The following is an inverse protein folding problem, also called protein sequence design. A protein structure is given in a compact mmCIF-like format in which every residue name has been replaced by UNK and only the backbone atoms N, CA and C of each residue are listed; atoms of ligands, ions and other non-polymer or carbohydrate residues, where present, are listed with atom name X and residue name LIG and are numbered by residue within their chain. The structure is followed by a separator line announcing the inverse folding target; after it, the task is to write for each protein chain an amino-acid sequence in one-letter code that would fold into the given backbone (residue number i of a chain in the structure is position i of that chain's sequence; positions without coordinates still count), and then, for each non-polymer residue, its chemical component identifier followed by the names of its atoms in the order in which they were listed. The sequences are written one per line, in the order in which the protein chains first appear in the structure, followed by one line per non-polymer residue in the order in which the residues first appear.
data_IF_093667622757
#
_entry.id   IF_093667622757
#
_cell.length_a   1.000
_cell.length_b   1.000
_cell.length_c   1.000
_cell.angle_alpha   90.00
_cell.angle_beta   90.00
_cell.angle_gamma   90.00
#
_symmetry.space_group_name_H-M   'P 1'
#
loop_
_entity.id
_entity.type
_entity.pdbx_description
1 polymer ?
#
# COMPACT_ATOMS: atom_id res chain seq x y z
N UNK A 1 -8.89 -5.88 6.89
CA UNK A 1 -7.19 -6.11 6.94
C UNK A 1 -7.12 -7.29 6.48
N UNK A 2 -7.57 -8.32 7.56
CA UNK A 2 -7.09 -10.01 7.37
C UNK A 2 -7.45 -10.50 5.99
N UNK A 3 -8.36 -10.45 5.47
CA UNK A 3 -8.33 -10.91 4.16
C UNK A 3 -7.68 -10.25 2.96
N UNK A 4 -7.03 -9.24 3.23
CA UNK A 4 -6.16 -8.45 2.33
C UNK A 4 -5.29 -8.85 2.48
N UNK A 5 -4.32 -9.41 3.96
CA UNK A 5 -2.68 -9.90 3.77
C UNK A 5 -2.93 -11.47 3.61
N UNK A 6 -4.48 -12.00 3.10
CA UNK A 6 -4.35 -14.00 3.14
C UNK A 6 -4.26 -14.07 1.96
N UNK A 7 -3.82 -15.16 1.47
CA UNK A 7 -3.69 -15.48 0.16
C UNK A 7 -4.83 -16.21 -0.66
N UNK A 8 -5.48 -15.22 -2.04
CA UNK A 8 -6.51 -15.80 -2.55
C UNK A 8 -7.78 -15.82 -1.96
N UNK A 9 -8.08 -14.58 -0.68
CA UNK A 9 -9.07 -14.42 0.07
C UNK A 9 -9.81 -12.76 -1.21
N UNK A 10 -10.70 -13.09 -1.23
CA UNK A 10 -11.65 -11.66 -1.81
C UNK A 10 -13.32 -11.73 -1.36
N UNK A 11 -14.18 -11.38 -0.66
CA UNK A 11 -15.37 -10.95 -0.99
C UNK A 11 -15.96 -10.36 -2.09
N UNK A 12 -15.12 -9.81 -2.49
CA UNK A 12 -15.30 -9.02 -3.86
C UNK A 12 -15.63 -9.81 -4.78
N UNK A 13 -15.35 -11.04 -4.73
CA UNK A 13 -15.74 -12.53 -5.51
C UNK A 13 -17.04 -12.85 -6.02
N UNK A 14 -17.76 -12.20 -5.10
CA UNK A 14 -18.99 -12.68 -4.61
C UNK A 14 -19.88 -10.66 -5.61
N UNK A 15 -19.17 -10.31 -5.70
CA UNK A 15 -19.73 -9.05 -6.23
C UNK A 15 -19.99 -8.72 -7.79
N UNK A 16 -21.10 -8.23 -8.59
CA UNK A 16 -20.79 -7.89 -9.89
C UNK A 16 -20.29 -6.82 -10.18
N UNK A 17 -19.18 -6.14 -11.07
CA UNK A 17 -18.34 -5.16 -11.53
C UNK A 17 -17.59 -4.39 -10.11
N UNK A 18 -16.90 -5.52 -9.54
CA UNK A 18 -15.38 -5.20 -8.96
C UNK A 18 -14.59 -5.87 -9.56
N UNK A 19 -13.14 -4.54 -9.81
CA UNK A 19 -12.14 -5.27 -10.45
C UNK A 19 -11.51 -6.10 -9.67
N UNK A 20 -11.26 -6.02 -8.01
CA UNK A 20 -10.44 -7.18 -7.22
C UNK A 20 -11.54 -8.74 -6.94
N UNK A 21 -10.87 -9.30 -8.15
CA UNK A 21 -11.49 -10.99 -7.88
C UNK A 21 -10.61 -11.81 -6.92
N UNK A 22 -9.45 -11.97 -7.85
CA UNK A 22 -8.38 -12.84 -6.99
C UNK A 22 -7.58 -12.40 -6.10
N UNK A 23 -7.56 -11.28 -4.82
CA UNK A 23 -7.52 -11.86 -3.47
C UNK A 23 -5.36 -11.61 -3.67
N UNK A 24 -5.19 -11.29 -4.57
CA UNK A 24 -3.43 -11.21 -4.34
C UNK A 24 -2.79 -9.69 -5.16
N UNK A 25 -3.64 -9.15 -5.73
CA UNK A 25 -3.32 -7.98 -6.28
C UNK A 25 -2.67 -7.30 -5.29
N UNK A 26 -3.19 -6.98 -4.17
CA UNK A 26 -2.60 -5.80 -3.16
C UNK A 26 -1.14 -6.35 -2.72
N UNK A 27 -0.64 -7.29 -2.42
CA UNK A 27 0.36 -8.47 -1.96
C UNK A 27 1.43 -8.39 -3.92
N UNK A 28 0.82 -8.98 -4.37
CA UNK A 28 1.46 -9.09 -6.18
C UNK A 28 2.58 -7.53 -5.91
N UNK A 29 1.50 -6.53 -6.21
CA UNK A 29 1.77 -5.20 -6.68
C UNK A 29 3.18 -4.44 -5.40
N UNK A 30 2.47 -4.59 -4.52
CA UNK A 30 3.65 -4.13 -3.20
C UNK A 30 5.06 -4.47 -3.30
N UNK A 31 4.98 -5.87 -3.21
CA UNK A 31 5.82 -7.02 -3.40
C UNK A 31 6.95 -6.93 -4.60
N UNK A 32 6.38 -6.21 -5.97
CA UNK A 32 7.02 -6.00 -6.60
C UNK A 32 7.33 -4.63 -7.05
N UNK A 33 6.61 -3.61 -5.76
CA UNK A 33 7.68 -2.26 -5.69
C UNK A 33 8.42 -1.80 -4.68
N UNK A 34 8.39 -2.27 -3.56
CA UNK A 34 9.29 -2.60 -2.52
C UNK A 34 9.60 -4.07 -1.56
N UNK A 35 10.52 -4.13 -0.90
CA UNK A 35 10.53 -5.41 0.31
C UNK A 35 9.56 -5.20 1.52
N UNK A 36 9.08 -4.10 1.72
CA UNK A 36 8.33 -3.97 3.02
C UNK A 36 7.00 -3.11 2.80
N UNK A 37 6.03 -3.09 3.58
CA UNK A 37 4.82 -2.83 2.91
C UNK A 37 4.12 -2.81 4.60
N UNK A 38 3.64 -1.54 4.70
CA UNK A 38 3.04 -0.97 6.44
C UNK A 38 1.50 -0.51 5.92
N UNK A 39 0.42 -0.72 6.11
CA UNK A 39 -0.45 -0.59 5.61
C UNK A 39 -1.76 -0.33 7.25
N UNK A 40 -1.79 1.29 7.09
CA UNK A 40 -3.12 1.61 8.09
C UNK A 40 -3.83 1.57 7.71
N UNK A 41 -5.25 1.21 8.45
CA UNK A 41 -6.51 1.31 7.94
C UNK A 41 -7.37 1.86 9.21
N UNK A 42 -8.16 2.63 9.02
CA UNK A 42 -9.27 2.81 10.32
C UNK A 42 -10.60 2.60 9.87
N UNK A 43 -11.66 1.70 10.21
CA UNK A 43 -13.06 1.88 10.10
C UNK A 43 -13.81 2.35 11.25
N UNK A 44 -15.08 3.00 10.94
CA UNK A 44 -16.00 4.00 12.01
C UNK A 44 -16.67 3.13 12.47
N UNK A 45 -16.81 1.73 12.12
CA UNK A 45 -17.77 0.73 12.62
C UNK A 45 -18.89 0.59 11.51
N UNK A 46 -19.73 -0.40 11.69
CA UNK A 46 -21.34 -0.38 11.18
C UNK A 46 -22.21 -0.84 12.27
N UNK A 47 -23.43 0.03 12.04
CA UNK A 47 -24.67 -0.10 12.55
C UNK A 47 -24.54 -0.59 14.73
N UNK A 48 -23.77 -0.96 15.00
CA UNK A 48 -23.48 -1.25 16.39
C UNK A 48 -21.59 -1.35 16.66
N UNK A 49 -21.15 -1.36 15.65
CA UNK A 49 -19.64 -1.23 16.22
C UNK A 49 -18.70 -0.26 16.46
N UNK A 50 -18.19 -0.39 17.53
CA UNK A 50 -16.85 0.68 17.58
C UNK A 50 -16.42 0.90 16.91
N UNK A 51 -16.06 1.93 16.26
CA UNK A 51 -14.34 2.41 15.74
C UNK A 51 -13.60 1.93 15.88
N UNK A 52 -12.89 1.26 14.57
CA UNK A 52 -11.72 0.30 15.23
C UNK A 52 -10.41 0.83 13.97
N UNK A 53 -9.13 0.76 14.29
CA UNK A 53 -7.79 0.84 13.30
C UNK A 53 -6.67 -0.63 13.58
N UNK A 54 -6.10 -0.55 12.68
CA UNK A 54 -5.27 -1.89 12.41
C UNK A 54 -4.17 -1.22 11.67
N UNK A 55 -2.96 -1.65 12.30
CA UNK A 55 -1.85 -1.54 11.43
C UNK A 55 -1.23 -3.12 10.86
N UNK A 56 -0.94 -3.09 9.92
CA UNK A 56 -0.24 -4.30 9.30
C UNK A 56 1.04 -4.60 8.53
N UNK A 57 1.86 -5.01 8.66
CA UNK A 57 3.01 -5.37 7.92
C UNK A 57 3.35 -6.71 6.97
N UNK A 58 3.74 -6.02 5.95
CA UNK A 58 4.02 -7.52 4.94
C UNK A 58 5.60 -6.87 4.88
N UNK A 59 6.67 -7.73 5.51
CA UNK A 59 7.50 -7.28 5.00
C UNK A 59 8.66 -8.70 5.06
N UNK A 60 9.43 -8.25 3.77
CA UNK A 60 10.30 -9.50 3.45
C UNK A 60 11.67 -9.56 4.05
N UNK A 61 12.26 -8.06 4.50
CA UNK A 61 13.57 -8.10 5.57
C UNK A 61 13.26 -8.67 6.97
N UNK A 62 12.42 -8.32 7.29
CA UNK A 62 11.81 -9.20 9.13
C UNK A 62 11.55 -10.51 8.46
N UNK A 63 11.52 -11.19 7.31
CA UNK A 63 11.03 -12.32 7.40
C UNK A 63 12.32 -12.73 7.47
N UNK A 64 13.48 -12.78 6.40
CA UNK A 64 14.77 -13.06 5.95
C UNK A 64 15.78 -12.86 6.86
N UNK A 65 15.79 -11.48 7.91
CA UNK A 65 16.59 -11.29 8.50
C UNK A 65 16.25 -12.19 10.00
N UNK A 66 15.13 -12.67 10.42
CA UNK A 66 14.40 -13.41 11.53
C UNK A 66 14.62 -15.09 11.03
N UNK A 67 15.00 -15.06 9.84
CA UNK A 67 15.02 -16.59 9.21
C UNK A 67 13.63 -17.40 9.28
N UNK A 68 12.67 -16.77 9.03
CA UNK A 68 11.20 -17.63 9.32
C UNK A 68 10.59 -18.15 8.09
N UNK A 69 10.49 -19.60 8.12
CA UNK A 69 10.44 -20.27 6.80
C UNK A 69 8.88 -20.15 6.57
N UNK A 70 7.70 -19.61 7.47
CA UNK A 70 6.71 -19.26 7.17
C UNK A 70 6.70 -17.93 6.77
N UNK A 71 5.53 -17.39 6.39
CA UNK A 71 4.93 -16.23 6.09
C UNK A 71 4.30 -15.72 7.47
N UNK A 72 4.98 -14.69 8.31
CA UNK A 72 4.28 -14.14 9.76
C UNK A 72 3.90 -12.82 9.14
N UNK A 73 2.99 -12.43 9.40
CA UNK A 73 2.64 -11.23 9.26
C UNK A 73 1.80 -10.21 10.49
N UNK A 74 2.80 -9.57 10.76
CA UNK A 74 2.54 -8.72 11.67
C UNK A 74 1.08 -7.64 11.67
N UNK A 75 0.73 -7.86 12.98
CA UNK A 75 -0.76 -6.99 12.76
C UNK A 75 -1.29 -6.75 14.38
N UNK A 76 -1.35 -5.64 14.39
CA UNK A 76 -2.27 -5.01 15.35
C UNK A 76 -3.39 -4.49 15.25
N UNK A 77 -4.55 -4.73 16.20
CA UNK A 77 -6.06 -3.56 16.14
C UNK A 77 -5.82 -2.98 17.60
N UNK A 78 -7.48 -2.35 17.28
CA UNK A 78 -7.42 -1.19 18.27
C UNK A 78 -8.84 -1.05 18.33
N UNK A 79 -9.57 -0.49 19.44
CA UNK A 79 -10.82 -0.26 19.27
C UNK A 79 -11.05 1.07 20.10
N UNK A 80 -11.92 2.27 19.45
CA UNK A 80 -11.93 3.18 20.03
C UNK A 80 -13.10 3.09 21.30
N UNK A 81 -12.93 3.41 22.84
CA UNK A 81 -13.47 2.98 23.97
C UNK A 81 -13.76 4.78 24.58
N UNK A 82 -14.53 5.31 23.93
CA UNK A 82 -14.82 6.37 24.47
C UNK A 82 -13.67 7.60 23.74
N UNK A 83 -12.80 8.34 24.45
CA UNK A 83 -11.70 9.35 23.48
C UNK A 83 -10.57 8.88 23.37
N UNK A 84 -10.40 7.48 23.76
CA UNK A 84 -9.32 6.91 23.21
C UNK A 84 -9.02 5.24 22.80
N UNK A 85 -8.16 5.56 22.22
CA UNK A 85 -7.83 3.09 21.13
C UNK A 85 -7.04 3.42 22.69
N UNK A 86 -7.95 1.87 22.62
CA UNK A 86 -7.24 0.81 23.54
C UNK A 86 -7.23 -0.56 22.27
N UNK A 87 -6.11 -1.33 23.27
CA UNK A 87 -5.31 -2.16 22.23
C UNK A 87 -6.73 -3.32 22.26
N UNK A 88 -6.97 -4.28 21.31
CA UNK A 88 -7.66 -4.83 21.01
C UNK A 88 -7.15 -6.17 20.49
N UNK A 89 -6.62 -7.12 21.65
CA UNK A 89 -5.52 -8.54 21.36
C UNK A 89 -6.50 -9.57 20.24
N UNK A 90 -6.06 -10.22 19.34
CA UNK A 90 -6.58 -11.27 18.81
C UNK A 90 -6.52 -12.65 19.32
N UNK A 91 -5.64 -12.81 20.60
CA UNK A 91 -5.09 -14.13 20.61
C UNK A 91 -4.99 -13.74 21.84
N UNK A 92 -3.70 -12.89 22.60
CA UNK A 92 -3.29 -12.79 24.07
C UNK A 92 -3.16 -11.70 23.85
N UNK A 93 -2.54 -10.48 25.23
CA UNK A 93 -2.24 -9.62 24.85
C UNK A 93 -0.68 -9.18 24.77
N UNK A 94 -0.18 -10.44 25.00
CA UNK A 94 1.67 -10.94 24.54
C UNK A 94 1.54 -10.35 23.11
N UNK A 95 0.94 -11.30 22.41
CA UNK A 95 1.05 -11.42 20.72
C UNK A 95 1.12 -9.90 20.65
N UNK A 96 -0.34 -9.39 21.08
CA UNK A 96 -0.46 -8.13 20.53
C UNK A 96 0.67 -7.16 20.83
N UNK A 97 1.51 -6.84 22.01
CA UNK A 97 2.64 -6.58 22.13
C UNK A 97 4.02 -6.80 21.69
N UNK A 98 4.04 -8.16 21.31
CA UNK A 98 5.11 -8.82 20.27
C UNK A 98 4.73 -8.26 18.74
N UNK A 99 4.11 -8.20 18.17
CA UNK A 99 3.54 -7.71 17.23
C UNK A 99 3.77 -5.79 16.91
N UNK A 100 3.29 -5.28 17.61
CA UNK A 100 3.86 -3.72 18.35
C UNK A 100 5.23 -3.64 17.91
N UNK A 101 6.26 -4.54 18.94
CA UNK A 101 7.57 -4.42 19.12
C UNK A 101 8.14 -4.30 17.51
N UNK A 102 7.50 -5.42 16.80
CA UNK A 102 8.45 -6.03 15.40
C UNK A 102 7.90 -4.74 14.83
N UNK A 103 6.30 -4.28 14.57
CA UNK A 103 6.08 -3.36 14.15
C UNK A 103 6.62 -2.02 13.94
N UNK A 104 7.08 -1.56 15.16
CA UNK A 104 8.21 -0.08 15.70
C UNK A 104 9.56 -0.53 15.12
N UNK A 105 10.22 -2.26 15.30
CA UNK A 105 11.59 -2.33 15.18
C UNK A 105 11.62 -2.15 13.66
N UNK A 106 10.93 -3.11 12.65
CA UNK A 106 11.19 -3.34 11.29
C UNK A 106 10.12 -2.11 10.59
N UNK A 107 9.83 -1.56 10.76
CA UNK A 107 9.04 -0.07 10.13
C UNK A 107 10.35 1.19 10.14
N UNK A 108 9.75 1.88 8.74
CA UNK A 108 10.66 3.33 8.82
C UNK A 108 10.26 4.38 10.10
N UNK A 109 9.52 4.33 11.23
CA UNK A 109 9.09 5.05 12.67
C UNK A 109 10.27 4.48 13.56
N UNK A 110 10.51 5.49 13.78
CA UNK A 110 11.53 5.54 15.19
C UNK A 110 10.85 5.05 16.76
N UNK A 111 9.82 5.11 16.52
CA UNK A 111 8.69 5.42 18.03
C UNK A 111 7.32 4.53 17.73
N UNK A 112 6.63 4.19 18.82
CA UNK A 112 5.45 3.69 18.62
C UNK A 112 4.56 4.98 18.21
N UNK A 113 4.76 6.11 18.90
CA UNK A 113 3.79 7.30 18.52
C UNK A 113 4.02 7.90 17.17
N UNK A 114 5.48 7.80 16.47
CA UNK A 114 5.11 8.13 15.19
C UNK A 114 4.50 6.93 14.27
N UNK A 115 4.91 5.85 14.49
CA UNK A 115 3.76 4.75 13.98
C UNK A 115 2.53 5.31 13.94
N UNK A 116 1.75 6.06 15.36
CA UNK A 116 0.35 5.65 15.32
C UNK A 116 -0.04 7.53 14.81
N UNK A 117 0.97 7.90 14.49
CA UNK A 117 0.51 9.21 14.62
C UNK A 117 0.31 9.59 12.75
N UNK A 118 0.83 8.58 12.12
CA UNK A 118 0.50 8.06 10.70
C UNK A 118 -0.91 8.03 10.33
N UNK A 119 -2.08 7.64 11.64
CA UNK A 119 -3.22 7.86 11.48
C UNK A 119 -4.38 9.38 11.30
N UNK A 120 -3.17 9.99 11.60
CA UNK A 120 -3.87 11.26 11.42
C UNK A 120 -3.89 11.80 10.24
N UNK A 121 -3.46 11.70 9.28
CA UNK A 121 -3.61 11.73 7.93
C UNK A 121 -4.77 10.67 7.30
N UNK A 122 -5.54 9.62 7.99
CA UNK A 122 -6.58 9.23 8.08
C UNK A 122 -7.84 10.19 8.45
N UNK A 123 -9.13 10.39 7.73
CA UNK A 123 -10.10 10.74 8.27
C UNK A 123 -10.97 9.30 8.99
N UNK A 124 -11.97 9.69 9.62
CA UNK A 124 -12.61 8.79 10.10
C UNK A 124 -12.96 6.94 9.57
N UNK A 125 -12.81 7.16 8.13
CA UNK A 125 -12.60 6.03 7.46
C UNK A 125 -11.60 6.08 6.51
N UNK A 126 -10.64 4.88 5.98
CA UNK A 126 -9.51 5.13 5.43
C UNK A 126 -8.50 3.75 5.28
N UNK A 127 -7.66 4.07 4.40
CA UNK A 127 -6.61 2.77 4.26
C UNK A 127 -5.27 3.97 3.86
N UNK A 128 -4.36 3.85 4.20
CA UNK A 128 -3.27 4.51 4.14
C UNK A 128 -2.03 3.17 3.64
N UNK A 129 -1.35 3.16 2.78
CA UNK A 129 -0.59 2.11 2.35
C UNK A 129 0.92 2.63 2.14
N UNK A 130 2.25 2.31 3.29
CA UNK A 130 2.85 2.70 3.04
C UNK A 130 4.16 1.74 2.38
N UNK A 131 4.96 1.79 1.34
CA UNK A 131 5.81 1.12 0.81
C UNK A 131 7.31 1.56 1.11
N UNK A 132 7.98 0.92 1.32
CA UNK A 132 9.36 1.14 1.71
C UNK A 132 10.42 -0.15 1.48
N UNK A 133 11.92 0.48 1.34
CA UNK A 133 13.20 -0.32 1.10
C UNK A 133 12.86 -1.00 -0.72
N UNK A 134 12.32 0.22 -1.65
CA UNK A 134 11.87 -0.31 -3.09
C UNK A 134 12.91 -0.78 -3.40
N UNK A 135 12.84 -1.86 -4.64
CA UNK A 135 13.62 -2.45 -4.92
C UNK A 135 14.48 -1.55 -6.12
N UNK A 136 16.08 -1.61 -5.91
CA UNK A 136 16.76 -1.33 -6.38
C UNK A 136 17.53 -2.16 -7.87
N UNK A 137 18.00 -1.98 -8.83
CA UNK A 137 18.78 -2.99 -9.68
C UNK A 137 19.90 -2.97 -9.70
N UNK A 138 20.95 -3.62 -10.51
CA UNK A 138 21.83 -4.68 -10.02
C UNK A 138 22.86 -3.21 -9.72
N UNK A 139 22.96 -1.69 -10.34
CA UNK A 139 23.70 -0.95 -10.10
C UNK A 139 23.11 -0.20 -8.67
N UNK A 140 22.08 -0.46 -8.43
CA UNK A 140 21.64 0.12 -6.81
C UNK A 140 21.06 1.10 -7.25
N UNK A 141 19.93 1.65 -8.24
CA UNK A 141 19.57 2.62 -8.60
C UNK A 141 17.98 2.27 -8.89
N UNK A 142 17.32 3.04 -8.20
CA UNK A 142 15.50 2.90 -8.23
C UNK A 142 14.91 2.77 -9.83
N UNK A 143 14.19 1.75 -9.80
CA UNK A 143 13.56 1.75 -11.12
C UNK A 143 12.46 2.91 -11.33
N UNK A 144 12.04 3.47 -10.10
CA UNK A 144 11.26 4.56 -10.23
C UNK A 144 11.71 6.41 -9.90
N UNK A 145 11.77 7.33 -10.68
CA UNK A 145 12.65 8.16 -10.68
C UNK A 145 11.43 9.24 -10.04
N UNK A 146 11.74 10.16 -8.55
CA UNK A 146 11.05 10.55 -8.13
C UNK A 146 11.22 12.22 -7.74
N UNK A 147 12.01 12.42 -8.18
CA UNK A 147 13.27 13.90 -8.20
C UNK A 147 13.00 14.52 -9.46
N UNK A 148 12.73 14.29 -10.63
CA UNK A 148 12.92 14.83 -11.88
C UNK A 148 11.81 15.84 -12.40
N UNK A 149 10.47 15.29 -11.89
CA UNK A 149 9.47 16.22 -11.44
C UNK A 149 8.56 15.98 -10.47
N UNK A 150 8.93 17.35 -9.40
CA UNK A 150 8.63 16.84 -8.58
C UNK A 150 6.84 16.55 -8.09
N UNK A 151 6.09 16.61 -9.21
CA UNK A 151 4.34 16.70 -9.34
C UNK A 151 4.23 14.98 -10.03
N UNK A 152 5.17 14.39 -10.32
CA UNK A 152 5.28 13.34 -10.91
C UNK A 152 6.11 11.79 -10.29
N UNK A 153 5.66 10.55 -10.58
CA UNK A 153 6.38 9.39 -10.83
C UNK A 153 6.82 8.71 -12.03
N UNK A 154 7.80 8.53 -12.04
CA UNK A 154 8.50 8.25 -14.17
C UNK A 154 8.70 6.81 -14.01
N UNK A 155 9.08 6.32 -14.90
CA UNK A 155 9.81 5.29 -14.90
C UNK A 155 11.50 5.92 -15.18
N UNK A 156 11.95 5.10 -14.55
CA UNK A 156 13.79 5.63 -15.06
C UNK A 156 13.92 5.71 -16.98
N UNK A 157 14.60 6.45 -17.49
CA UNK A 157 14.74 5.85 -18.67
C UNK A 157 13.88 6.01 -19.91
N UNK A 158 12.28 6.09 -19.03
CA UNK A 158 11.65 6.10 -19.91
C UNK A 158 10.91 7.39 -20.63
N UNK A 159 11.72 8.36 -20.70
CA UNK A 159 12.00 9.53 -21.20
C UNK A 159 12.52 9.17 -22.59
N UNK A 160 11.78 8.96 -23.69
CA UNK A 160 12.47 9.72 -24.67
C UNK A 160 12.16 10.84 -25.38
N UNK A 161 13.18 11.48 -25.67
CA UNK A 161 12.68 13.25 -26.11
C UNK A 161 12.46 13.12 -27.33
N UNK A 162 12.41 12.15 -28.24
CA UNK A 162 11.65 11.86 -29.75
C UNK A 162 10.17 11.83 -29.53
N UNK A 163 9.87 10.84 -28.64
CA UNK A 163 8.37 10.78 -28.50
C UNK A 163 7.61 11.87 -27.51
N UNK A 164 8.59 12.50 -26.95
CA UNK A 164 7.99 13.78 -26.07
C UNK A 164 7.85 14.79 -27.45
N UNK A 165 8.44 15.04 -28.53
CA UNK A 165 8.18 15.71 -29.19
C UNK A 165 7.11 15.47 -30.52
N UNK A 166 6.97 14.15 -30.67
CA UNK A 166 6.33 13.58 -31.42
C UNK A 166 4.94 14.00 -31.24
N UNK A 167 4.57 13.64 -29.59
CA UNK A 167 3.69 14.03 -29.32
C UNK A 167 2.84 15.71 -28.79
N UNK A 168 3.61 16.48 -29.08
CA UNK A 168 3.35 18.04 -29.90
C UNK A 168 2.60 18.24 -30.83
N UNK A 169 3.51 17.14 -31.68
CA UNK A 169 3.28 17.12 -33.22
C UNK A 169 2.29 16.66 -33.61
N UNK A 170 1.63 15.15 -32.49
CA UNK A 170 0.59 14.51 -32.77
C UNK A 170 -0.69 14.63 -31.35
N UNK A 171 -1.43 15.32 -30.75
CA UNK A 171 -2.10 15.40 -29.89
C UNK A 171 -2.87 14.42 -29.56
N UNK A 172 -3.25 13.53 -30.89
CA UNK A 172 -3.99 12.49 -30.00
C UNK A 172 -3.69 10.94 -30.70
N UNK A 173 -1.62 11.34 -30.45
CA UNK A 173 -1.79 10.02 -30.16
C UNK A 173 -0.51 9.86 -29.03
N UNK A 174 -0.04 11.24 -28.12
CA UNK A 174 0.22 11.69 -26.83
C UNK A 174 0.13 10.79 -26.14
N UNK A 175 -0.61 9.87 -25.61
CA UNK A 175 -0.93 8.69 -24.61
C UNK A 175 -0.25 7.70 -25.26
N UNK A 176 -0.21 7.28 -26.42
CA UNK A 176 0.50 6.18 -26.71
C UNK A 176 2.23 6.24 -26.82
N UNK A 177 2.64 7.35 -27.09
CA UNK A 177 3.52 7.87 -27.24
C UNK A 177 4.62 8.35 -26.02
N UNK A 178 3.98 8.52 -24.37
CA UNK A 178 3.77 9.29 -22.97
C UNK A 178 3.55 8.19 -21.71
N UNK A 179 3.07 6.98 -22.41
CA UNK A 179 2.60 5.99 -21.50
C UNK A 179 3.46 5.41 -20.43
N UNK A 180 5.02 5.88 -20.45
CA UNK A 180 6.09 6.02 -19.38
C UNK A 180 6.04 6.94 -18.35
N UNK A 181 4.30 7.74 -18.10
CA UNK A 181 4.43 8.63 -17.12
C UNK A 181 3.20 7.90 -16.46
N UNK A 182 3.95 7.70 -15.14
CA UNK A 182 2.46 7.61 -13.74
C UNK A 182 2.17 8.90 -13.49
N UNK A 183 1.12 9.46 -14.42
CA UNK A 183 0.60 10.78 -13.36
C UNK A 183 -1.00 10.81 -13.95
N UNK A 184 -1.63 12.38 -13.99
CA UNK A 184 -3.31 11.85 -14.28
C UNK A 184 -3.66 11.10 -15.34
N UNK A 185 -3.02 11.20 -16.48
CA UNK A 185 -3.37 10.31 -17.54
C UNK A 185 -3.16 9.26 -17.61
N UNK A 186 -2.31 8.36 -17.04
CA UNK A 186 -2.92 6.94 -16.78
C UNK A 186 -3.71 7.09 -15.79
N UNK A 187 -3.78 7.65 -14.72
CA UNK A 187 -4.98 7.19 -13.73
C UNK A 187 -6.36 7.24 -14.58
N UNK A 188 -6.55 8.35 -15.88
CA UNK A 188 -7.52 8.70 -16.15
C UNK A 188 -7.82 7.41 -17.35
N UNK A 189 -6.24 6.57 -17.58
CA UNK A 189 -7.01 5.71 -18.65
C UNK A 189 -7.06 4.32 -17.91
N UNK A 190 -6.85 3.91 -16.54
CA UNK A 190 -7.11 2.82 -16.00
C UNK A 190 -8.45 2.65 -16.13
N UNK A 191 -9.30 3.66 -16.04
CA UNK A 191 -11.17 3.61 -15.50
C UNK A 191 -11.55 3.68 -16.99
N UNK A 192 -12.01 2.58 -17.64
CA UNK A 192 -12.60 2.27 -18.99
C UNK A 192 -14.31 2.33 -18.48
N UNK A 193 -15.09 3.22 -18.81
CA UNK A 193 -16.68 3.06 -18.81
C UNK A 193 -17.15 3.33 -19.67
N UNK A 194 -18.07 2.20 -20.43
CA UNK A 194 -18.49 1.74 -21.63
C UNK A 194 -20.12 2.60 -21.15
N UNK A 195 -20.65 3.55 -21.39
CA UNK A 195 -21.77 3.92 -21.91
C UNK A 195 -22.64 3.20 -22.48
N UNK A 196 -23.64 2.73 -21.52
CA UNK A 196 -24.57 2.09 -22.84
C UNK A 196 -25.65 3.49 -23.19
#
# INVERSE_FOLDING_TARGET
MRGCMSLGYSEKSKLANTIGQYGNGFKTSTMRLGADVLVFTRNRGQDSGRPTQSIGMLSYTFLMETGKQDIIVPMIDFEKRGAEWGMMPRSSADDWKKNMDILVQWSPYSSEEHLLQQFDHLNDQGTRIIIYNIWEDEEGQLELDFDTDMHDIQIRGARDPKKIEMAKDYPNSRHFLIIAKINWNYNSLVYASRLI
#
